data_IF_533612520695
#
_entry.id   IF_533612520695
#
_cell.length_a   1.000
_cell.length_b   1.000
_cell.length_c   1.000
_cell.angle_alpha   90.00
_cell.angle_beta   90.00
_cell.angle_gamma   90.00
#
_symmetry.space_group_name_H-M   'P 1'
#
loop_
_entity.id
_entity.type
_entity.pdbx_description
1 polymer ?
#
# COMPACT_ATOMS: atom_id res chain seq x y z
N UNK A 1 -13.80 -13.08 -14.69
CA UNK A 1 -12.62 -13.91 -14.27
C UNK A 1 -11.18 -12.37 -15.29
N UNK A 2 -10.76 -11.47 -14.65
CA UNK A 2 -9.33 -11.11 -14.79
C UNK A 2 -8.70 -11.48 -15.78
N UNK A 3 -7.88 -11.35 -16.85
CA UNK A 3 -6.57 -11.50 -17.45
C UNK A 3 -5.81 -10.67 -18.30
N UNK A 4 -4.75 -10.88 -17.79
CA UNK A 4 -3.68 -9.82 -17.99
C UNK A 4 -3.20 -9.27 -19.63
N UNK A 5 -3.42 -8.49 -20.16
CA UNK A 5 -2.42 -8.22 -21.38
C UNK A 5 -1.41 -8.31 -21.97
N UNK A 6 -0.31 -8.40 -20.88
CA UNK A 6 0.85 -8.76 -20.98
C UNK A 6 1.58 -10.38 -21.00
N UNK A 7 0.23 -10.96 -21.08
CA UNK A 7 0.73 -12.53 -21.31
C UNK A 7 -0.41 -12.89 -22.62
N UNK A 8 -0.01 -12.84 -23.58
CA UNK A 8 -0.59 -12.85 -25.04
C UNK A 8 -0.18 -14.20 -26.17
N UNK A 9 -0.70 -14.80 -26.60
CA UNK A 9 -0.59 -15.24 -28.01
C UNK A 9 0.68 -16.62 -27.48
N UNK A 10 1.99 -16.39 -28.14
CA UNK A 10 2.67 -17.91 -27.93
C UNK A 10 3.34 -17.88 -26.66
N UNK A 11 3.33 -16.48 -26.13
CA UNK A 11 3.84 -16.53 -24.71
C UNK A 11 3.16 -17.47 -23.76
N UNK A 12 1.98 -17.43 -23.60
CA UNK A 12 1.08 -18.46 -22.93
C UNK A 12 0.94 -19.54 -23.34
N UNK A 13 1.16 -19.91 -24.28
CA UNK A 13 1.46 -21.22 -25.17
C UNK A 13 2.67 -22.27 -24.80
N UNK A 14 3.19 -21.57 -24.67
CA UNK A 14 4.59 -22.48 -23.90
C UNK A 14 5.37 -22.14 -22.27
N UNK A 15 4.33 -21.49 -21.64
CA UNK A 15 4.79 -20.74 -19.95
C UNK A 15 4.27 -22.07 -19.47
N UNK A 16 4.62 -22.09 -18.17
CA UNK A 16 4.34 -23.16 -17.25
C UNK A 16 3.14 -22.19 -16.33
N UNK A 17 1.80 -22.83 -16.24
CA UNK A 17 0.46 -21.88 -14.95
C UNK A 17 1.10 -21.35 -14.03
N UNK A 18 2.26 -22.04 -13.36
CA UNK A 18 2.57 -21.09 -12.01
C UNK A 18 3.19 -19.94 -12.20
N UNK A 19 3.61 -19.83 -13.75
CA UNK A 19 4.04 -18.34 -13.62
C UNK A 19 2.87 -17.24 -14.22
N UNK A 20 2.08 -17.98 -14.70
CA UNK A 20 1.28 -17.22 -15.16
C UNK A 20 0.58 -15.11 -14.23
N UNK A 21 0.88 -15.76 -12.71
CA UNK A 21 0.11 -14.69 -11.75
C UNK A 21 1.23 -13.40 -11.97
N UNK A 22 2.95 -13.71 -12.41
CA UNK A 22 4.21 -12.81 -12.38
C UNK A 22 3.88 -11.72 -13.44
N UNK A 23 2.79 -11.78 -14.04
CA UNK A 23 2.48 -11.11 -15.39
C UNK A 23 1.36 -9.76 -15.45
N UNK A 24 1.04 -10.29 -14.08
CA UNK A 24 -0.26 -8.63 -13.27
C UNK A 24 -1.39 -9.74 -13.13
N UNK A 25 -2.03 -9.13 -12.14
CA UNK A 25 -3.60 -9.52 -11.63
C UNK A 25 -4.33 -8.88 -11.47
N UNK A 26 -5.63 -8.71 -11.25
CA UNK A 26 -6.44 -8.45 -10.52
C UNK A 26 -6.38 -8.31 -8.87
N UNK A 27 -6.15 -7.08 -8.22
CA UNK A 27 -5.56 -6.81 -7.29
C UNK A 27 -6.25 -6.29 -6.64
N UNK A 28 -7.59 -5.94 -6.52
CA UNK A 28 -8.46 -5.22 -5.97
C UNK A 28 -9.40 -5.91 -5.17
N UNK A 29 -9.43 -5.09 -4.14
CA UNK A 29 -10.48 -6.07 -2.77
C UNK A 29 -11.69 -4.77 -2.53
N UNK A 30 -12.73 -5.28 -3.19
CA UNK A 30 -13.66 -4.07 -3.16
C UNK A 30 -15.22 -5.06 -1.97
N UNK A 31 -15.73 -4.42 -0.79
CA UNK A 31 -16.71 -5.49 -0.25
C UNK A 31 -18.12 -4.41 -0.15
N UNK A 32 -18.64 -4.46 -1.21
CA UNK A 32 -20.17 -3.04 -0.99
C UNK A 32 -21.27 -3.74 -0.77
N UNK A 33 -22.04 -3.21 0.09
CA UNK A 33 -23.61 -3.41 0.62
C UNK A 33 -23.77 -2.44 0.77
N UNK A 34 -25.20 -2.26 -0.32
CA UNK A 34 -26.10 -0.76 -0.29
C UNK A 34 -25.25 0.53 -0.45
N UNK A 35 -25.14 1.20 0.52
CA UNK A 35 -24.54 2.63 0.28
C UNK A 35 -23.06 2.40 1.21
N UNK A 36 -22.79 1.27 1.92
CA UNK A 36 -21.54 1.16 2.50
C UNK A 36 -20.40 0.00 1.26
N UNK A 37 -19.33 0.42 1.61
CA UNK A 37 -18.34 -0.14 1.12
C UNK A 37 -17.08 -0.16 2.17
N UNK A 38 -16.48 -1.23 2.06
CA UNK A 38 -15.37 -1.81 2.94
C UNK A 38 -14.14 -2.17 1.81
N UNK A 39 -12.45 -1.68 2.03
CA UNK A 39 -12.01 -1.21 1.44
C UNK A 39 -10.47 -2.14 2.44
N UNK A 40 -9.87 -3.40 1.83
CA UNK A 40 -9.09 -4.08 2.43
C UNK A 40 -8.13 -4.95 1.58
N UNK A 41 -7.10 -5.26 2.53
CA UNK A 41 -6.47 -5.80 1.53
C UNK A 41 -6.31 -7.35 1.58
N UNK A 42 -7.02 -8.06 2.58
CA UNK A 42 -7.41 -9.34 2.68
C UNK A 42 -8.48 -9.70 1.31
N UNK A 43 -8.21 -10.99 1.28
CA UNK A 43 -9.74 -11.59 0.72
C UNK A 43 -10.33 -12.79 0.99
N UNK A 44 -11.51 -13.57 0.89
CA UNK A 44 -12.84 -13.84 1.58
C UNK A 44 -11.89 -15.51 1.25
N UNK A 45 -10.80 -15.34 2.33
CA UNK A 45 -10.56 -17.07 2.91
C UNK A 45 -10.64 -16.93 4.12
N UNK A 46 -10.19 -18.72 4.34
CA UNK A 46 -10.21 -19.29 5.80
C UNK A 46 -9.14 -18.24 6.51
N UNK A 47 -7.53 -18.27 5.75
CA UNK A 47 -6.80 -17.48 6.56
C UNK A 47 -6.99 -16.13 7.28
N UNK A 48 -7.60 -15.46 6.37
CA UNK A 48 -7.95 -13.66 6.55
C UNK A 48 -9.18 -13.62 7.71
N UNK A 49 -9.85 -15.14 8.14
CA UNK A 49 -11.15 -15.08 8.77
C UNK A 49 -10.47 -15.55 10.29
N UNK A 50 -9.01 -16.17 9.86
CA UNK A 50 -8.78 -17.06 11.31
C UNK A 50 -7.70 -16.27 11.75
N UNK A 51 -6.39 -16.39 11.04
CA UNK A 51 -5.06 -16.07 11.53
C UNK A 51 -4.07 -15.57 10.85
N UNK A 52 -4.63 -14.37 9.75
CA UNK A 52 -4.18 -13.61 8.91
C UNK A 52 -4.45 -12.33 9.20
N UNK A 53 -3.16 -11.69 10.08
CA UNK A 53 -3.83 -10.02 9.91
C UNK A 53 -3.65 -9.69 8.79
N UNK A 54 -4.82 -8.47 8.83
CA UNK A 54 -4.66 -7.27 7.68
C UNK A 54 -5.88 -6.78 7.92
N UNK A 55 -6.28 -5.37 7.13
CA UNK A 55 -7.08 -4.21 8.41
C UNK A 55 -8.02 -3.94 6.95
N UNK A 56 -9.01 -3.23 7.50
CA UNK A 56 -10.15 -2.69 6.96
C UNK A 56 -10.82 -1.84 7.46
N UNK A 57 -11.52 -0.75 6.22
CA UNK A 57 -11.86 0.42 6.49
C UNK A 57 -13.63 0.37 5.95
N UNK A 58 -14.57 0.83 6.97
CA UNK A 58 -15.60 0.78 6.03
C UNK A 58 -16.57 2.03 6.37
N UNK A 59 -16.59 2.62 4.56
CA UNK A 59 -17.42 3.78 4.64
C UNK A 59 -19.06 3.83 4.25
N UNK A 60 -19.67 4.53 5.08
CA UNK A 60 -20.70 4.32 4.79
C UNK A 60 -21.16 5.92 3.62
N UNK A 61 -21.03 5.55 2.55
CA UNK A 61 -21.27 6.77 1.57
C UNK A 61 -21.76 6.05 0.55
N UNK A 62 -23.04 6.91 -0.34
CA UNK A 62 -23.19 6.26 -1.29
C UNK A 62 -22.42 7.03 -2.73
N UNK A 63 -21.84 7.63 -2.31
CA UNK A 63 -21.06 8.02 -3.65
C UNK A 63 -19.73 7.62 -3.74
N UNK A 64 -18.94 7.31 -2.38
CA UNK A 64 -18.11 6.29 -2.60
C UNK A 64 -18.12 4.86 -3.25
N UNK A 65 -19.65 4.04 -2.57
CA UNK A 65 -19.62 3.05 -3.02
C UNK A 65 -20.38 2.97 -4.47
N UNK A 66 -20.93 3.96 -5.28
CA UNK A 66 -21.69 4.40 -6.65
C UNK A 66 -19.47 4.17 -7.43
N UNK A 67 -19.12 4.92 -6.43
CA UNK A 67 -17.83 4.90 -7.13
C UNK A 67 -16.96 3.82 -7.47
N UNK A 68 -16.95 2.98 -6.29
CA UNK A 68 -15.98 1.90 -6.50
C UNK A 68 -16.80 0.68 -7.46
N UNK A 69 -18.17 0.50 -7.38
CA UNK A 69 -18.99 0.01 -8.36
C UNK A 69 -19.04 0.06 -9.55
N UNK A 70 -18.69 1.31 -9.94
CA UNK A 70 -18.31 1.63 -11.26
C UNK A 70 -17.24 0.97 -12.21
N UNK A 71 -16.05 1.39 -10.90
CA UNK A 71 -14.76 0.87 -11.87
C UNK A 71 -15.08 -0.88 -11.60
N UNK A 72 -15.70 -1.32 -10.62
CA UNK A 72 -15.29 -2.56 -10.33
C UNK A 72 -16.47 -3.62 -11.49
N UNK A 73 -17.46 -2.85 -12.13
CA UNK A 73 -18.22 -3.22 -13.29
C UNK A 73 -17.36 -3.00 -14.63
N UNK A 74 -16.88 -2.29 -14.59
CA UNK A 74 -15.81 -1.70 -15.92
C UNK A 74 -14.42 -2.63 -15.83
N UNK A 75 -14.32 -3.28 -15.15
CA UNK A 75 -13.14 -4.24 -15.07
C UNK A 75 -13.48 -5.74 -15.07
N UNK A 76 -15.05 -5.66 -14.75
CA UNK A 76 -15.61 -6.99 -15.40
C UNK A 76 -16.21 -7.02 -16.91
N UNK A 77 -16.54 -5.61 -17.33
CA UNK A 77 -16.56 -6.29 -18.87
C UNK A 77 -15.12 -6.09 -19.34
N UNK A 78 -14.18 -5.69 -19.04
CA UNK A 78 -13.38 -6.14 -19.71
C UNK A 78 -12.66 -7.57 -19.36
N UNK A 79 -13.60 -8.16 -18.40
CA UNK A 79 -13.09 -9.87 -17.90
C UNK A 79 -13.50 -10.95 -18.93
N UNK A 80 -13.04 -12.27 -18.59
CA UNK A 80 -13.33 -12.98 -19.54
C UNK A 80 -14.99 -13.69 -18.18
N UNK A 81 -16.36 -14.34 -18.93
CA UNK A 81 -16.75 -14.63 -18.12
C UNK A 81 -16.97 -16.16 -17.36
N UNK A 82 -17.64 -16.25 -16.34
CA UNK A 82 -17.43 -17.66 -16.14
C UNK A 82 -19.06 -18.31 -16.02
N UNK A 83 -19.10 -19.21 -16.96
CA UNK A 83 -20.84 -19.78 -17.36
C UNK A 83 -20.88 -21.22 -17.17
N UNK A 84 -21.92 -21.79 -17.11
CA UNK A 84 -22.24 -23.37 -16.64
C UNK A 84 -21.71 -23.51 -18.42
N UNK A 85 -20.98 -25.15 -18.18
CA UNK A 85 -20.79 -25.50 -19.90
C UNK A 85 -22.22 -26.43 -20.03
N UNK A 86 -22.65 -26.02 -21.31
CA UNK A 86 -23.65 -27.25 -21.84
C UNK A 86 -23.28 -27.98 -22.34
N UNK A 87 -21.75 -28.52 -22.49
CA UNK A 87 -21.38 -29.53 -23.00
C UNK A 87 -21.03 -30.35 -21.85
N UNK A 88 -20.59 -29.61 -20.56
CA UNK A 88 -20.28 -31.05 -19.68
C UNK A 88 -21.31 -30.63 -18.49
N UNK A 89 -22.52 -31.26 -18.21
CA UNK A 89 -22.78 -30.86 -16.92
C UNK A 89 -21.83 -30.78 -15.45
N UNK A 90 -22.10 -29.47 -14.78
CA UNK A 90 -21.06 -29.73 -13.73
C UNK A 90 -19.65 -28.85 -14.51
N UNK A 91 -19.40 -28.59 -15.39
CA UNK A 91 -18.54 -27.92 -15.82
C UNK A 91 -18.56 -26.34 -16.14
N UNK A 92 -17.65 -25.36 -15.91
CA UNK A 92 -17.83 -24.11 -16.00
C UNK A 92 -17.04 -24.00 -17.35
N UNK A 93 -17.10 -22.59 -18.39
CA UNK A 93 -16.18 -22.72 -19.49
C UNK A 93 -16.26 -21.00 -19.31
N UNK A 94 -15.61 -20.52 -19.90
CA UNK A 94 -14.70 -18.48 -19.71
C UNK A 94 -15.26 -18.40 -21.26
N UNK A 95 -16.43 -17.46 -20.97
CA UNK A 95 -16.37 -16.02 -22.03
C UNK A 95 -15.76 -15.43 -22.56
N UNK A 96 -15.30 -15.13 -23.52
CA UNK A 96 -14.16 -14.32 -23.82
C UNK A 96 -15.18 -12.60 -23.79
N UNK A 97 -14.88 -11.29 -23.84
CA UNK A 97 -15.45 -10.10 -23.90
C UNK A 97 -15.64 -9.92 -24.91
N UNK A 98 -14.74 -10.91 -26.51
CA UNK A 98 -14.86 -10.70 -27.75
C UNK A 98 -16.62 -11.15 -27.95
N UNK A 99 -16.83 -12.24 -27.40
CA UNK A 99 -18.49 -12.23 -27.71
C UNK A 99 -19.54 -11.40 -27.02
N UNK A 100 -19.12 -10.50 -26.60
CA UNK A 100 -20.25 -9.08 -26.27
C UNK A 100 -19.82 -7.74 -26.54
N UNK A 101 -18.97 -7.81 -28.07
CA UNK A 101 -18.16 -7.15 -28.62
C UNK A 101 -17.22 -6.03 -28.16
N UNK A 102 -16.50 -6.99 -27.65
CA UNK A 102 -15.12 -6.28 -26.55
C UNK A 102 -13.92 -6.74 -27.49
N UNK A 103 -12.69 -5.79 -27.23
CA UNK A 103 -11.76 -6.92 -27.37
C UNK A 103 -10.89 -7.67 -26.29
N UNK A 104 -10.59 -8.89 -27.07
CA UNK A 104 -9.86 -10.12 -26.20
C UNK A 104 -8.58 -9.64 -25.62
N UNK A 105 -8.04 -9.82 -24.42
CA UNK A 105 -6.79 -9.35 -23.90
C UNK A 105 -5.50 -10.25 -24.39
N UNK A 106 -6.57 -11.42 -24.44
CA UNK A 106 -5.07 -12.59 -25.37
C UNK A 106 -4.83 -12.40 -26.72
N UNK A 107 -6.05 -12.12 -27.36
CA UNK A 107 -5.51 -11.69 -29.45
C UNK A 107 -6.02 -10.53 -29.27
N UNK A 108 -6.61 -9.42 -28.60
CA UNK A 108 -6.17 -8.18 -29.24
C UNK A 108 -5.26 -6.90 -28.38
N UNK A 109 -4.85 -7.71 -27.90
CA UNK A 109 -3.91 -6.42 -26.49
C UNK A 109 -3.95 -5.16 -27.03
N UNK A 110 -3.75 -4.75 -28.09
CA UNK A 110 -3.68 -2.97 -28.45
C UNK A 110 -4.88 -2.07 -28.15
N UNK A 111 -5.70 -3.38 -28.84
CA UNK A 111 -7.13 -2.69 -28.97
C UNK A 111 -7.59 -2.52 -27.24
N UNK A 112 -7.68 -3.78 -26.84
CA UNK A 112 -8.09 -3.91 -25.15
C UNK A 112 -7.16 -2.71 -24.61
N UNK A 113 -6.00 -2.71 -24.31
CA UNK A 113 -5.58 -1.78 -23.89
C UNK A 113 -6.27 0.08 -23.96
N UNK A 114 -6.48 0.06 -25.27
CA UNK A 114 -7.10 1.25 -26.01
C UNK A 114 -8.47 1.92 -25.43
N UNK A 115 -9.28 0.22 -25.48
CA UNK A 115 -10.53 0.44 -24.81
C UNK A 115 -10.83 -0.06 -23.06
N UNK A 116 -9.65 -0.58 -22.67
CA UNK A 116 -10.03 -0.37 -21.07
C UNK A 116 -9.09 0.92 -20.70
N UNK A 117 -8.60 1.90 -21.03
CA UNK A 117 -8.11 2.88 -21.15
C UNK A 117 -9.16 4.17 -21.18
N UNK A 118 -10.24 3.88 -22.04
CA UNK A 118 -11.37 4.84 -22.61
C UNK A 118 -12.14 4.09 -21.78
N UNK A 119 -12.31 3.44 -20.76
CA UNK A 119 -13.57 2.71 -19.91
C UNK A 119 -12.54 3.31 -18.62
N UNK A 120 -11.95 3.04 -18.03
CA UNK A 120 -11.43 3.18 -16.91
C UNK A 120 -10.85 4.87 -16.50
N UNK A 121 -10.19 5.61 -17.57
CA UNK A 121 -9.45 6.46 -17.44
C UNK A 121 -10.51 7.48 -16.89
N UNK A 122 -12.03 7.66 -17.32
CA UNK A 122 -12.87 8.77 -16.80
C UNK A 122 -13.56 8.19 -15.85
N UNK A 123 -13.30 7.43 -14.89
CA UNK A 123 -13.90 6.94 -13.58
C UNK A 123 -13.47 7.48 -13.05
N UNK A 124 -11.24 7.32 -12.93
CA UNK A 124 -10.27 7.64 -11.95
C UNK A 124 -9.92 8.76 -12.07
N UNK A 125 -10.16 9.60 -13.18
CA UNK A 125 -10.03 10.88 -13.59
C UNK A 125 -10.94 11.66 -13.66
N UNK A 126 -11.73 12.37 -12.91
CA UNK A 126 -12.90 13.16 -12.83
C UNK A 126 -12.40 14.12 -13.50
N UNK A 127 -12.75 14.95 -14.43
CA UNK A 127 -12.19 15.97 -14.92
C UNK A 127 -11.90 17.35 -13.62
N UNK A 128 -10.62 18.35 -13.77
CA UNK A 128 -10.29 19.53 -12.85
C UNK A 128 -11.29 20.47 -12.86
N UNK A 129 -12.36 20.34 -12.77
CA UNK A 129 -13.50 21.88 -12.58
C UNK A 129 -13.68 21.52 -12.09
N UNK A 130 -13.61 20.33 -10.59
CA UNK A 130 -14.66 20.33 -9.40
C UNK A 130 -13.68 20.98 -8.63
N UNK A 131 -14.21 22.20 -7.58
CA UNK A 131 -13.59 22.83 -7.07
C UNK A 131 -12.48 22.09 -5.71
N UNK A 132 -10.97 22.49 -6.03
CA UNK A 132 -10.39 21.55 -5.12
C UNK A 132 -10.31 21.59 -3.34
N UNK A 133 -11.67 22.47 -3.26
CA UNK A 133 -12.50 22.59 -1.61
C UNK A 133 -13.46 23.57 -1.79
N UNK A 134 -14.49 22.68 -2.02
CA UNK A 134 -16.23 23.31 -1.94
C UNK A 134 -16.08 23.90 -0.33
N UNK A 135 -15.26 23.21 0.30
CA UNK A 135 -15.25 23.60 2.04
C UNK A 135 -14.20 23.81 2.67
N UNK A 136 -13.61 24.68 3.57
CA UNK A 136 -12.74 24.32 4.29
C UNK A 136 -12.23 23.50 4.92
N UNK A 137 -11.14 22.96 4.88
CA UNK A 137 -10.58 21.84 6.10
C UNK A 137 -10.48 22.00 6.96
N UNK A 138 -11.44 21.77 8.38
CA UNK A 138 -11.64 22.01 9.17
C UNK A 138 -11.65 21.09 10.48
N UNK A 139 -11.08 21.03 11.74
CA UNK A 139 -11.04 20.01 12.73
C UNK A 139 -11.95 18.50 12.86
N UNK A 140 -13.36 19.17 12.48
CA UNK A 140 -14.67 17.95 12.17
C UNK A 140 -14.56 17.17 10.67
N UNK A 141 -13.57 17.59 9.82
CA UNK A 141 -13.78 17.06 8.52
C UNK A 141 -13.25 16.01 8.16
N UNK A 142 -13.54 15.44 6.79
CA UNK A 142 -12.82 13.75 6.65
C UNK A 142 -12.81 14.24 5.22
N UNK A 143 -11.31 14.05 4.27
CA UNK A 143 -11.36 13.86 2.85
C UNK A 143 -10.96 12.52 2.74
N UNK A 144 -11.65 11.88 2.08
CA UNK A 144 -11.72 10.46 1.33
C UNK A 144 -11.38 10.42 -0.40
N UNK A 145 -10.33 10.59 -0.79
CA UNK A 145 -9.32 10.51 -2.10
C UNK A 145 -9.54 9.20 -2.76
N UNK A 146 -10.44 8.43 -3.44
CA UNK A 146 -10.63 7.19 -4.05
C UNK A 146 -8.89 7.24 -5.06
N UNK A 147 -8.63 6.13 -4.52
CA UNK A 147 -7.14 5.86 -5.39
C UNK A 147 -7.25 4.40 -6.23
N UNK A 148 -6.18 4.41 -7.67
CA UNK A 148 -6.42 3.88 -8.42
C UNK A 148 -4.90 3.40 -8.93
N UNK A 149 -4.78 2.18 -9.20
CA UNK A 149 -3.31 2.10 -10.02
C UNK A 149 -3.62 1.04 -10.96
N UNK A 150 -3.64 1.33 -11.97
CA UNK A 150 -3.57 0.45 -13.43
C UNK A 150 -2.51 0.56 -14.53
N UNK A 151 -2.10 1.02 -14.59
CA UNK A 151 -0.41 0.92 -15.07
C UNK A 151 -0.54 0.26 -16.01
N UNK A 152 -0.68 -1.14 -15.70
CA UNK A 152 -0.81 -2.18 -16.98
C UNK A 152 -1.92 -2.32 -18.01
N UNK A 153 -3.30 -1.34 -17.92
CA UNK A 153 -3.58 -1.03 -18.56
C UNK A 153 -4.51 0.22 -19.48
N UNK A 154 -3.80 1.20 -18.19
CA UNK A 154 -4.03 2.74 -18.69
C UNK A 154 -2.20 2.52 -19.55
N UNK A 155 -1.45 1.98 -19.05
CA UNK A 155 -0.10 2.65 -19.54
C UNK A 155 0.62 3.82 -18.70
N UNK A 156 1.70 3.73 -19.26
CA UNK A 156 3.23 4.78 -18.39
C UNK A 156 2.83 6.49 -18.59
N UNK A 157 3.20 7.35 -17.60
CA UNK A 157 2.70 8.62 -18.05
C UNK A 157 3.47 8.79 -19.35
N UNK A 158 2.91 9.64 -20.38
CA UNK A 158 4.30 9.71 -21.07
C UNK A 158 4.71 11.58 -21.41
N UNK A 159 5.92 11.63 -21.00
CA UNK A 159 6.67 12.89 -20.79
C UNK A 159 6.21 14.11 -20.31
N UNK A 160 7.30 14.05 -18.92
CA UNK A 160 6.45 14.80 -17.95
C UNK A 160 7.12 16.21 -18.47
N UNK A 161 6.81 17.46 -19.37
CA UNK A 161 6.83 18.95 -19.90
C UNK A 161 6.90 19.82 -18.17
N UNK A 162 8.01 20.56 -18.26
CA UNK A 162 7.87 21.24 -16.71
C UNK A 162 6.76 22.30 -16.59
N UNK A 163 5.93 22.49 -17.70
CA UNK A 163 4.70 23.16 -17.39
C UNK A 163 3.32 22.77 -17.12
N UNK A 164 3.24 20.86 -17.25
CA UNK A 164 2.29 20.43 -17.01
C UNK A 164 1.73 20.35 -16.12
N UNK A 165 0.24 20.78 -15.52
CA UNK A 165 -0.35 20.78 -14.54
C UNK A 165 -0.37 19.04 -13.98
N UNK A 166 0.88 18.81 -12.44
CA UNK A 166 1.44 17.59 -12.21
C UNK A 166 0.49 16.43 -12.28
N UNK A 167 -0.96 16.64 -11.94
CA UNK A 167 -1.73 15.42 -11.57
C UNK A 167 -2.28 15.38 -12.99
N UNK A 168 -2.70 15.91 -14.07
CA UNK A 168 -3.63 15.41 -15.28
C UNK A 168 -2.50 14.44 -16.56
N UNK A 169 -1.28 14.56 -16.32
CA UNK A 169 -0.30 13.08 -16.66
C UNK A 169 -0.59 12.19 -16.84
N UNK A 170 -0.45 11.74 -15.15
CA UNK A 170 -0.70 10.65 -14.82
C UNK A 170 -1.94 9.33 -14.98
N UNK A 171 -1.59 8.38 -15.39
CA UNK A 171 -2.66 7.47 -15.78
C UNK A 171 -3.68 7.01 -14.61
N UNK A 172 -2.89 6.65 -13.83
CA UNK A 172 -2.94 6.13 -12.21
C UNK A 172 -2.94 7.08 -11.10
N UNK A 173 -3.35 6.87 -9.88
CA UNK A 173 -3.93 8.12 -8.98
C UNK A 173 -3.50 7.73 -7.55
N UNK A 174 -2.91 6.15 -7.55
CA UNK A 174 -2.22 6.05 -5.97
C UNK A 174 -0.96 6.35 -6.28
N UNK A 175 0.18 6.04 -6.68
CA UNK A 175 1.72 6.01 -6.59
C UNK A 175 1.83 7.52 -6.92
N UNK A 176 1.59 8.43 -7.85
CA UNK A 176 1.27 9.69 -7.50
C UNK A 176 0.84 10.49 -6.38
N UNK A 177 -0.09 9.90 -5.90
CA UNK A 177 -0.77 10.67 -4.73
C UNK A 177 0.32 10.32 -3.50
N UNK A 178 0.69 9.06 -3.44
CA UNK A 178 1.63 9.03 -2.01
C UNK A 178 3.11 9.69 -2.33
N UNK A 179 3.75 9.33 -3.58
CA UNK A 179 5.16 10.21 -3.94
C UNK A 179 4.82 11.42 -3.29
N UNK A 180 3.33 12.08 -4.05
CA UNK A 180 3.27 13.97 -3.93
C UNK A 180 3.33 14.15 -2.10
N UNK A 181 2.60 13.02 -1.62
CA UNK A 181 2.70 13.48 -0.27
C UNK A 181 3.68 13.20 0.83
N UNK A 182 4.67 11.93 0.37
CA UNK A 182 5.91 12.16 0.96
C UNK A 182 7.01 12.93 0.33
N UNK A 183 7.13 13.43 -1.03
CA UNK A 183 8.14 14.77 -1.10
C UNK A 183 7.74 15.93 -0.16
N UNK A 184 6.07 16.28 -0.24
CA UNK A 184 5.35 17.20 0.40
C UNK A 184 6.11 17.13 2.05
N UNK A 185 6.11 16.40 2.76
CA UNK A 185 6.71 15.61 3.91
C UNK A 185 8.19 16.11 3.89
N UNK A 186 8.72 15.79 2.85
CA UNK A 186 10.37 15.76 2.65
C UNK A 186 10.34 17.58 2.31
N UNK A 187 9.78 18.16 1.82
CA UNK A 187 10.54 19.75 1.37
C UNK A 187 9.59 20.67 1.90
N UNK A 188 8.19 20.55 2.53
CA UNK A 188 7.65 21.65 2.89
C UNK A 188 7.51 21.58 4.88
N UNK A 189 8.67 22.87 5.07
CA UNK A 189 9.08 23.37 6.64
C UNK A 189 7.44 22.86 7.86
N UNK A 190 6.17 23.00 6.82
CA UNK A 190 5.41 22.90 8.04
C UNK A 190 4.73 21.11 8.51
N UNK A 191 5.05 20.33 7.63
CA UNK A 191 5.44 19.41 7.55
C UNK A 191 6.22 18.55 7.65
N UNK A 192 7.42 19.03 7.51
CA UNK A 192 8.63 18.13 7.49
C UNK A 192 9.36 17.69 8.81
N UNK A 193 8.33 18.06 9.71
CA UNK A 193 8.74 17.10 11.47
C UNK A 193 7.65 16.36 11.05
N UNK A 194 6.77 16.03 10.63
CA UNK A 194 5.65 14.83 10.85
C UNK A 194 6.15 13.58 10.61
N UNK A 195 5.38 12.92 11.93
CA UNK A 195 5.90 11.37 12.31
C UNK A 195 4.64 10.42 11.09
N UNK A 196 5.34 9.30 10.64
CA UNK A 196 4.30 8.34 10.16
C UNK A 196 4.89 6.92 10.14
N UNK A 197 3.62 6.10 10.26
CA UNK A 197 3.73 4.59 10.36
C UNK A 197 3.88 4.27 8.54
N UNK A 198 4.87 2.94 8.47
CA UNK A 198 4.54 2.32 6.95
C UNK A 198 4.10 0.93 7.53
N UNK A 199 3.34 0.21 6.36
CA UNK A 199 3.31 -1.08 6.83
C UNK A 199 3.24 -2.19 5.90
N UNK A 200 4.02 -3.53 5.07
CA UNK A 200 3.60 -4.05 4.31
C UNK A 200 4.05 -5.71 4.62
N UNK A 201 2.53 -6.11 4.18
CA UNK A 201 2.93 -7.58 4.94
C UNK A 201 4.62 -8.19 4.27
N UNK A 202 4.98 -7.74 3.05
CA UNK A 202 6.14 -8.32 2.29
C UNK A 202 7.35 -7.11 1.95
N UNK A 203 8.47 -7.09 2.89
CA UNK A 203 9.49 -5.96 3.18
C UNK A 203 9.81 -6.24 1.86
N UNK A 204 9.25 -5.52 0.81
CA UNK A 204 9.98 -5.31 -0.94
C UNK A 204 9.18 -3.75 -1.27
N UNK A 205 9.39 -2.62 -0.95
CA UNK A 205 8.87 -1.60 -1.03
C UNK A 205 9.87 -0.67 -2.55
N UNK A 206 8.63 -0.81 -3.10
CA UNK A 206 9.05 0.38 -4.17
C UNK A 206 10.12 1.09 -4.20
N UNK A 207 11.33 1.56 -4.85
CA UNK A 207 12.68 2.14 -4.07
C UNK A 207 12.31 3.82 -4.02
N UNK A 208 11.46 4.14 -5.27
CA UNK A 208 11.13 5.66 -5.21
C UNK A 208 10.33 6.01 -3.71
N UNK A 209 9.23 4.88 -3.48
CA UNK A 209 8.53 5.28 -2.11
C UNK A 209 9.48 5.36 -0.53
N UNK A 210 10.53 4.16 -1.10
CA UNK A 210 11.45 3.84 0.32
C UNK A 210 12.21 4.79 0.32
N UNK A 211 12.79 6.09 -0.92
CA UNK A 211 13.91 6.85 -0.50
C UNK A 211 12.96 8.18 0.06
N UNK A 212 11.44 8.29 -0.18
CA UNK A 212 10.82 9.30 0.16
C UNK A 212 10.64 8.95 1.27
N UNK A 213 10.25 7.80 1.76
CA UNK A 213 10.06 7.39 2.89
C UNK A 213 11.34 7.98 3.81
N UNK A 214 12.38 8.10 3.54
CA UNK A 214 13.66 7.93 4.38
C UNK A 214 13.39 9.50 4.47
N UNK A 215 13.31 10.10 3.33
CA UNK A 215 13.46 11.34 2.92
C UNK A 215 12.31 12.53 4.03
N UNK A 216 11.27 11.97 4.26
CA UNK A 216 9.74 12.43 4.96
C UNK A 216 10.36 12.35 6.34
N UNK A 217 11.19 11.56 7.07
CA UNK A 217 11.22 11.75 8.33
C UNK A 217 11.76 12.95 8.78
N UNK A 218 11.59 13.69 9.92
CA UNK A 218 12.09 14.69 10.79
C UNK A 218 13.98 14.49 10.83
N UNK A 219 14.37 15.81 10.61
CA UNK A 219 15.83 15.49 11.11
C UNK A 219 17.07 15.31 12.17
N UNK A 220 15.97 15.27 13.71
CA UNK A 220 16.07 14.81 14.78
C UNK A 220 15.11 14.63 15.90
N UNK A 221 14.97 13.67 16.57
CA UNK A 221 14.53 13.37 17.86
C UNK A 221 14.19 14.71 18.17
N UNK A 222 12.42 15.24 17.95
CA UNK A 222 12.16 16.37 18.88
C UNK A 222 11.51 15.89 20.08
N UNK A 223 11.87 16.36 21.03
CA UNK A 223 11.29 15.89 22.41
C UNK A 223 10.01 16.42 22.65
N UNK A 224 9.50 17.34 22.02
CA UNK A 224 7.86 17.15 22.46
C UNK A 224 7.33 16.38 21.51
N UNK A 225 7.90 15.43 20.84
CA UNK A 225 6.72 14.51 20.32
C UNK A 225 7.25 12.99 20.44
N UNK A 226 8.52 13.02 21.24
CA UNK A 226 8.30 11.64 21.60
C UNK A 226 7.30 11.33 22.72
N UNK A 227 6.76 12.31 23.53
CA UNK A 227 5.96 12.19 24.76
C UNK A 227 4.34 11.31 24.52
N UNK A 228 4.07 11.19 23.02
CA UNK A 228 3.02 10.25 22.65
C UNK A 228 3.31 8.82 22.30
N UNK A 229 4.87 8.62 22.47
CA UNK A 229 4.85 7.03 22.25
C UNK A 229 5.12 6.57 23.60
N UNK A 230 3.83 6.49 24.16
CA UNK A 230 2.89 6.44 25.52
C UNK A 230 2.79 5.08 25.44
N UNK A 231 3.75 4.01 25.40
CA UNK A 231 4.06 2.51 25.76
C UNK A 231 3.79 2.66 27.32
N UNK A 232 3.52 1.37 27.77
CA UNK A 232 3.47 0.97 29.26
C UNK A 232 4.96 1.63 30.31
N UNK A 233 4.85 0.87 30.92
CA UNK A 233 6.13 1.21 31.74
C UNK A 233 7.01 0.37 31.54
N UNK A 234 7.59 1.03 30.46
CA UNK A 234 9.43 0.27 30.65
C UNK A 234 9.99 0.24 28.81
N UNK A 235 8.90 1.25 27.85
CA UNK A 235 9.00 1.05 26.58
C UNK A 235 9.48 2.36 25.81
N UNK A 236 9.22 3.96 26.79
CA UNK A 236 9.47 4.82 26.18
C UNK A 236 10.74 5.78 25.36
N UNK A 237 11.82 4.83 26.10
CA UNK A 237 12.96 5.39 25.63
C UNK A 237 13.49 5.03 23.94
N UNK A 238 12.78 3.84 23.48
CA UNK A 238 13.24 3.02 21.99
C UNK A 238 12.37 3.28 21.17
N UNK A 239 10.92 4.10 21.11
CA UNK A 239 10.66 4.44 20.10
C UNK A 239 10.61 5.59 19.44
N UNK A 240 10.93 5.75 18.23
CA UNK A 240 11.56 6.19 16.85
C UNK A 240 9.69 7.07 16.08
N UNK A 241 10.18 8.27 15.84
CA UNK A 241 9.07 9.11 14.97
C UNK A 241 8.52 8.68 13.79
N UNK A 242 9.38 7.66 13.28
CA UNK A 242 8.75 7.01 11.94
C UNK A 242 9.12 5.58 12.31
N UNK A 243 8.10 4.13 11.96
CA UNK A 243 8.30 3.02 12.28
C UNK A 243 8.08 2.35 11.07
N UNK A 244 8.38 1.06 10.21
CA UNK A 244 8.17 0.43 9.43
C UNK A 244 7.91 -0.89 9.98
N UNK A 245 6.47 -1.49 10.01
CA UNK A 245 6.46 -2.64 10.29
C UNK A 245 5.92 -3.79 9.05
N UNK A 246 6.61 -4.85 9.23
CA UNK A 246 6.80 -6.13 8.06
C UNK A 246 6.16 -7.17 8.82
N UNK A 247 5.65 -8.17 8.21
CA UNK A 247 5.95 -9.47 9.20
C UNK A 247 7.92 -10.12 9.00
N UNK A 248 7.83 -10.82 10.24
CA UNK A 248 8.87 -11.62 10.54
C UNK A 248 8.51 -13.07 9.48
N UNK A 249 9.85 -13.25 9.50
CA UNK A 249 9.84 -14.44 8.53
C UNK A 249 9.00 -16.00 9.09
N UNK A 250 8.74 -15.86 10.17
CA UNK A 250 8.22 -17.04 10.84
C UNK A 250 6.38 -16.46 10.86
N UNK A 251 6.34 -15.07 10.38
CA UNK A 251 4.74 -14.41 10.26
C UNK A 251 4.71 -14.18 8.88
N UNK A 252 5.41 -15.23 8.03
CA UNK A 252 5.47 -14.50 6.21
C UNK A 252 4.72 -16.11 5.77
N UNK A 253 3.57 -15.63 5.53
CA UNK A 253 2.49 -16.74 4.43
C UNK A 253 3.81 -17.61 3.22
N UNK A 254 4.85 -17.29 3.07
CA UNK A 254 5.69 -18.52 2.26
C UNK A 254 6.84 -19.24 3.09
N UNK A 255 6.30 -18.89 5.11
CA UNK A 255 7.48 -19.69 5.11
C UNK A 255 7.74 -21.31 5.93
N UNK A 256 8.45 -21.90 5.20
CA UNK A 256 8.60 -23.42 5.44
C UNK A 256 7.51 -23.49 3.58
N UNK A 257 7.34 -22.79 2.56
CA UNK A 257 6.98 -23.42 1.97
C UNK A 257 7.79 -24.06 0.32
N UNK A 258 7.74 -25.10 -0.18
CA UNK A 258 8.78 -25.48 -1.14
C UNK A 258 8.83 -25.15 -2.19
N UNK A 259 10.24 -25.30 -2.87
CA UNK A 259 10.50 -24.62 -3.91
C UNK A 259 11.14 -23.04 -4.13
N UNK A 260 11.07 -22.74 -4.84
CA UNK A 260 11.62 -20.50 -5.14
C UNK A 260 10.39 -20.09 -4.05
N UNK A 261 9.69 -20.08 -3.91
CA UNK A 261 8.09 -19.56 -3.19
C UNK A 261 9.28 -19.16 -1.39
N UNK A 262 9.69 -20.59 -1.07
CA UNK A 262 10.64 -20.64 0.30
C UNK A 262 11.55 -19.66 0.41
N UNK A 263 12.29 -19.27 -0.42
CA UNK A 263 13.21 -18.28 -0.42
C UNK A 263 12.60 -16.90 -0.14
N UNK A 264 11.58 -16.66 -0.09
CA UNK A 264 11.00 -15.31 -0.10
C UNK A 264 11.37 -14.78 1.44
N UNK A 265 10.92 -15.50 2.43
CA UNK A 265 11.33 -15.00 3.96
C UNK A 265 13.07 -14.34 3.48
N UNK A 266 13.56 -15.17 2.81
CA UNK A 266 15.08 -14.65 3.02
C UNK A 266 15.28 -13.84 2.45
N UNK A 267 14.70 -13.44 1.11
CA UNK A 267 14.96 -12.33 0.15
C UNK A 267 14.23 -11.37 0.73
N UNK A 268 12.96 -10.99 1.68
CA UNK A 268 12.70 -9.77 2.50
C UNK A 268 13.56 -9.47 3.74
N UNK A 269 13.87 -10.70 4.16
CA UNK A 269 15.16 -10.07 5.07
C UNK A 269 16.55 -9.08 4.59
N UNK A 270 16.97 -10.52 3.52
CA UNK A 270 18.07 -9.50 2.64
C UNK A 270 17.68 -7.68 2.12
N UNK A 271 16.42 -7.78 1.90
CA UNK A 271 15.70 -6.35 1.70
C UNK A 271 15.35 -5.71 3.23
N UNK A 272 15.32 -6.13 3.44
CA UNK A 272 15.40 -4.73 5.57
C UNK A 272 16.70 -4.71 5.49
N UNK A 273 17.67 -6.13 5.80
CA UNK A 273 18.46 -5.08 6.20
C UNK A 273 19.44 -4.17 4.94
N UNK A 274 18.90 -3.81 3.68
CA UNK A 274 19.46 -3.32 2.90
C UNK A 274 18.78 -1.69 3.39
N UNK A 275 17.62 -1.74 3.46
CA UNK A 275 16.53 -0.67 4.30
C UNK A 275 17.39 0.02 5.55
N UNK A 276 17.63 -0.97 6.21
CA UNK A 276 18.49 -0.43 7.17
C UNK A 276 19.14 0.51 7.32
N UNK A 277 20.10 0.20 6.28
CA UNK A 277 21.84 0.58 5.81
C UNK A 277 21.67 1.79 4.87
N UNK A 278 20.90 2.00 4.35
CA UNK A 278 20.17 3.32 3.68
C UNK A 278 19.86 4.32 4.60
N UNK A 279 18.86 3.82 5.68
CA UNK A 279 18.69 4.98 6.92
C UNK A 279 19.65 5.23 7.52
N UNK A 280 20.72 4.55 8.00
CA UNK A 280 21.90 4.57 8.40
C UNK A 280 23.05 5.86 7.34
N UNK A 281 23.03 5.16 6.45
CA UNK A 281 23.80 6.07 5.03
C UNK A 281 23.13 7.93 5.33
N UNK A 282 21.71 7.55 5.72
CA UNK A 282 20.62 8.86 5.72
C UNK A 282 20.93 9.74 7.04
N UNK A 283 21.72 9.18 7.67
CA UNK A 283 21.75 9.44 8.87
C UNK A 283 20.44 9.70 10.16
N UNK A 284 19.69 8.97 9.38
CA UNK A 284 18.05 8.70 9.77
C UNK A 284 18.12 7.49 10.95
N UNK A 285 18.89 6.90 11.30
CA UNK A 285 19.18 5.91 12.83
C UNK A 285 18.44 6.46 13.77
N UNK A 286 18.53 7.81 14.05
CA UNK A 286 17.89 8.15 15.40
C UNK A 286 16.46 8.46 15.50
N UNK A 287 15.92 8.29 14.20
CA UNK A 287 14.35 8.73 13.98
C UNK A 287 13.53 7.82 13.15
N UNK A 288 13.87 6.71 12.31
CA UNK A 288 13.57 5.48 11.57
C UNK A 288 13.61 4.43 12.28
N UNK A 289 12.77 3.47 12.43
CA UNK A 289 13.16 2.02 13.06
C UNK A 289 12.22 1.27 11.86
N UNK A 290 12.25 -0.02 11.85
CA UNK A 290 12.14 -1.47 11.77
C UNK A 290 11.74 -2.30 12.40
N UNK A 291 10.36 -2.66 12.66
CA UNK A 291 9.82 -3.53 13.17
C UNK A 291 9.53 -4.79 12.95
N UNK A 292 9.46 -5.63 12.87
CA UNK A 292 9.05 -7.47 12.81
C UNK A 292 7.72 -7.76 13.23
N UNK A 293 6.97 -7.89 13.10
CA UNK A 293 5.68 -8.66 13.91
C UNK A 293 5.90 -10.39 13.43
N UNK A 294 5.27 -10.67 14.29
CA UNK A 294 5.14 -11.94 15.02
C UNK A 294 4.23 -12.75 16.31
N UNK A 295 3.56 -13.36 15.81
CA UNK A 295 2.51 -13.47 16.64
C UNK A 295 2.10 -15.52 16.92
N UNK A 296 3.50 -16.18 17.02
CA UNK A 296 3.69 -17.59 16.78
C UNK A 296 4.17 -17.84 15.68
N UNK A 297 4.05 -18.91 15.20
CA UNK A 297 4.61 -19.36 13.52
C UNK A 297 4.18 -19.96 12.70
N UNK A 298 3.75 -19.92 11.66
CA UNK A 298 3.14 -20.37 10.11
C UNK A 298 2.84 -21.58 10.38
N UNK A 299 1.75 -22.65 10.21
CA UNK A 299 1.84 -23.73 10.63
C UNK A 299 2.10 -24.52 12.00
N UNK A 300 1.73 -24.08 13.01
CA UNK A 300 2.13 -24.12 14.64
C UNK A 300 1.27 -23.45 15.30
N UNK A 301 -0.04 -24.17 16.31
CA UNK A 301 -0.68 -24.05 17.26
C UNK A 301 -0.84 -22.27 17.44
N UNK A 302 -1.76 -21.55 17.21
CA UNK A 302 -1.56 -19.91 17.22
C UNK A 302 -0.92 -19.48 16.92
N UNK A 303 0.18 -20.03 15.51
CA UNK A 303 0.45 -19.06 14.37
C UNK A 303 -0.05 -18.35 13.90
N UNK A 304 0.15 -17.20 13.37
CA UNK A 304 -0.71 -15.91 12.91
C UNK A 304 0.21 -15.55 11.71
N UNK A 305 0.09 -15.29 10.53
CA UNK A 305 0.51 -14.41 9.79
C UNK A 305 0.20 -12.86 9.32
N UNK A 306 1.39 -12.34 8.79
CA UNK A 306 1.11 -10.77 8.81
C UNK A 306 1.13 -10.08 7.62
N UNK A 307 0.21 -9.50 7.11
CA UNK A 307 -0.30 -8.75 5.73
C UNK A 307 -1.23 -7.71 5.50
N UNK A 308 -1.41 -6.93 6.96
CA UNK A 308 -1.48 -5.43 6.55
C UNK A 308 -0.89 -4.49 5.55
N UNK A 309 -1.42 -3.70 5.26
CA UNK A 309 -0.67 -2.72 4.37
C UNK A 309 -1.22 -0.89 4.81
N UNK A 310 -0.50 -0.33 4.37
CA UNK A 310 -0.45 0.86 4.86
C UNK A 310 0.20 2.28 4.87
N UNK A 311 -0.24 3.01 5.29
CA UNK A 311 0.86 4.54 5.55
C UNK A 311 -0.07 5.01 6.83
N UNK A 312 0.09 5.70 7.72
CA UNK A 312 -0.46 6.65 8.10
C UNK A 312 0.72 7.99 8.68
N UNK A 313 0.12 9.06 8.59
CA UNK A 313 0.58 10.29 8.62
C UNK A 313 -0.05 11.19 10.05
N UNK A 314 1.14 11.54 11.28
CA UNK A 314 0.79 12.11 12.13
C UNK A 314 1.29 13.68 11.84
N UNK A 315 0.14 14.73 11.80
CA UNK A 315 0.98 16.07 11.28
C UNK A 315 2.44 16.60 13.11
N UNK A 316 2.70 17.58 12.48
CA UNK A 316 3.79 18.43 13.52
C UNK A 316 2.53 18.98 14.53
N UNK A 317 2.88 18.86 15.55
CA UNK A 317 2.27 20.01 16.91
C UNK A 317 1.72 21.23 16.13
N UNK A 318 0.54 21.92 16.46
CA UNK A 318 -0.13 23.21 16.11
C UNK A 318 -0.36 24.31 16.89
N UNK A 319 0.11 25.21 16.39
CA UNK A 319 -0.29 26.43 17.84
C UNK A 319 -1.88 26.25 18.39
N UNK A 320 -2.02 26.04 19.65
CA UNK A 320 -3.40 26.49 20.36
C UNK A 320 -3.88 27.36 19.82
N UNK A 321 -5.50 27.50 19.27
CA UNK A 321 -5.80 28.20 18.96
C UNK A 321 -6.68 28.59 20.19
N UNK A 322 -6.47 30.23 20.08
CA UNK A 322 -7.09 31.19 20.54
C UNK A 322 -6.35 31.92 21.86
N UNK A 323 -4.91 32.11 22.07
CA UNK A 323 -3.89 32.34 23.01
C UNK A 323 -3.17 33.56 22.62
N UNK A 324 -4.00 34.41 21.70
CA UNK A 324 -3.12 35.91 20.85
C UNK A 324 -3.80 36.98 21.30
N UNK A 325 -3.61 37.04 22.58
CA UNK A 325 -3.76 38.71 23.17
C UNK A 325 -2.96 38.92 24.51
N UNK A 326 -1.87 39.16 24.56
CA UNK A 326 -1.15 40.63 25.73
C UNK A 326 -0.04 39.42 25.80
N UNK A 327 1.46 39.78 25.59
CA UNK A 327 2.58 39.71 26.26
C UNK A 327 3.04 38.60 26.59
N UNK A 328 4.28 37.71 25.89
CA UNK A 328 4.84 37.29 26.34
C UNK A 328 4.88 35.74 27.12
N UNK A 329 4.02 35.09 26.19
CA UNK A 329 3.64 33.22 26.48
C UNK A 329 4.22 32.78 25.34
N UNK A 330 5.19 31.35 26.43
CA UNK A 330 5.63 30.60 25.75
C UNK A 330 3.93 30.09 24.67
N UNK A 331 4.50 29.98 23.36
CA UNK A 331 3.13 28.88 22.09
C UNK A 331 3.04 27.86 22.83
N UNK A 332 2.00 27.53 23.43
CA UNK A 332 1.63 26.03 23.91
C UNK A 332 1.33 25.20 22.59
N UNK A 333 2.36 24.71 21.91
CA UNK A 333 1.98 23.64 21.35
C UNK A 333 1.23 22.27 21.65
N UNK A 334 0.37 22.12 20.66
CA UNK A 334 -1.01 21.20 21.01
C UNK A 334 -0.39 19.69 19.97
N UNK A 335 -0.15 18.58 20.91
CA UNK A 335 -0.10 17.48 19.43
C UNK A 335 -1.22 16.77 19.16
N UNK A 336 -0.94 16.71 17.97
CA UNK A 336 -2.29 15.70 17.23
C UNK A 336 -2.50 14.21 18.07
N UNK A 337 -3.83 14.50 18.37
CA UNK A 337 -4.54 13.16 18.73
C UNK A 337 -4.28 11.53 18.18
N UNK A 338 -3.52 11.87 16.87
CA UNK A 338 -3.40 10.39 16.31
C UNK A 338 -3.07 11.15 14.70
N UNK A 339 -2.78 10.03 14.01
CA UNK A 339 -2.78 10.25 12.26
C UNK A 339 -3.82 11.29 11.53
N UNK A 340 -3.26 12.03 10.78
CA UNK A 340 -4.10 12.97 10.23
C UNK A 340 -4.35 12.39 8.87
N UNK A 341 -3.62 11.68 8.33
CA UNK A 341 -3.74 11.58 6.74
C UNK A 341 -3.25 9.41 6.83
N UNK A 342 -4.02 8.58 6.26
CA UNK A 342 -3.54 7.30 6.23
C UNK A 342 -3.82 7.10 4.57
N UNK A 343 -2.89 5.63 4.10
CA UNK A 343 -4.09 4.95 3.19
C UNK A 343 -4.45 3.53 3.42
N UNK A 344 -5.28 3.11 2.80
CA UNK A 344 -6.28 1.57 2.93
C UNK A 344 -6.32 1.44 1.64
N UNK A 345 -5.75 0.59 1.13
CA UNK A 345 -6.46 -0.67 0.05
C UNK A 345 -5.76 -1.57 0.04
N UNK A 346 -5.78 -2.30 -1.06
CA UNK A 346 -5.13 -3.86 -1.74
C UNK A 346 -3.60 -3.72 -1.96
N UNK A 347 -2.95 -2.46 -2.54
CA UNK A 347 -1.52 -2.66 -2.57
C UNK A 347 -0.30 -2.83 -1.95
N UNK A 348 0.36 -3.73 -2.17
CA UNK A 348 1.87 -4.13 -1.19
C UNK A 348 2.69 -2.80 -1.73
N UNK A 349 2.62 -2.12 -2.38
CA UNK A 349 3.49 -0.69 -2.27
C UNK A 349 5.25 -1.59 -3.05
N UNK A 350 4.80 -1.98 -3.76
CA UNK A 350 5.57 -2.87 -4.23
C UNK A 350 5.81 -2.21 -5.95
N UNK A 351 7.17 -2.55 -6.80
CA UNK A 351 7.22 -1.68 -8.23
C UNK A 351 6.33 -2.76 -8.66
N UNK A 352 5.79 -4.52 -8.22
CA UNK A 352 4.92 -4.95 -9.23
C UNK A 352 3.23 -4.41 -9.03
N UNK A 353 3.17 -3.93 -7.71
CA UNK A 353 1.57 -3.21 -7.53
C UNK A 353 1.47 -1.93 -8.48
N UNK A 354 2.85 -1.52 -8.66
CA UNK A 354 2.17 0.02 -9.78
C UNK A 354 2.98 -0.26 -11.01
N UNK A 355 3.01 -1.47 -11.75
CA UNK A 355 3.37 -1.86 -13.37
C UNK A 355 2.38 -2.53 -13.42
N UNK A 356 1.91 -3.69 -12.82
CA UNK A 356 1.50 -5.19 -13.11
C UNK A 356 0.38 -5.40 -12.63
N UNK A 357 0.28 -5.17 -11.36
CA UNK A 357 -1.51 -5.45 -10.81
C UNK A 357 -2.12 -4.42 -10.96
N UNK A 358 -3.32 -4.50 -11.29
CA UNK A 358 -5.05 -3.65 -10.81
C UNK A 358 -5.05 -3.54 -9.01
N UNK A 359 -4.81 -2.34 -8.23
CA UNK A 359 -5.12 -1.98 -7.20
C UNK A 359 -5.82 -1.06 -6.92
N UNK A 360 -6.27 -1.15 -5.84
CA UNK A 360 -7.17 0.37 -5.26
C UNK A 360 -7.41 0.49 -3.70
N UNK A 361 -7.68 1.41 -3.72
CA UNK A 361 -7.75 2.20 -2.83
C UNK A 361 -8.27 3.42 -2.01
N UNK A 362 -7.84 4.10 -0.75
CA UNK A 362 -8.38 5.45 -0.71
C UNK A 362 -7.08 6.41 0.60
N UNK A 363 -6.86 7.07 0.03
CA UNK A 363 -6.24 8.07 0.96
C UNK A 363 -7.34 8.21 1.33
N UNK A 364 -7.25 8.83 3.42
CA UNK A 364 -8.31 9.65 3.98
C UNK A 364 -7.13 10.52 4.38
N UNK A 365 -7.71 11.75 4.81
CA UNK A 365 -7.41 12.57 5.10
C UNK A 365 -8.25 13.63 6.08
N UNK A 366 -8.31 13.95 7.64
CA UNK A 366 -8.66 13.79 8.57
C UNK A 366 -8.42 15.07 9.27
N UNK A 367 -9.65 16.09 9.76
CA UNK A 367 -9.30 16.56 10.88
C UNK A 367 -9.98 16.17 11.88
N UNK A 368 -10.78 15.23 11.93
CA UNK A 368 -11.49 14.65 13.19
C UNK A 368 -11.07 14.07 14.33
N UNK A 369 -10.81 14.64 15.58
CA UNK A 369 -9.99 14.21 16.07
C UNK A 369 -10.54 12.50 16.85
N UNK A 370 -11.90 12.10 17.13
CA UNK A 370 -12.72 11.24 17.15
C UNK A 370 -11.50 9.45 16.01
N UNK A 371 -11.82 9.72 14.68
CA UNK A 371 -10.97 9.22 13.90
C UNK A 371 -9.43 9.09 13.80
N UNK A 372 -8.98 10.71 13.83
CA UNK A 372 -7.30 10.55 14.40
C UNK A 372 -6.95 9.63 15.61
N UNK A 373 -8.09 9.59 16.82
CA UNK A 373 -7.82 8.03 17.60
C UNK A 373 -7.70 6.90 17.38
N UNK A 374 -8.97 7.07 16.65
CA UNK A 374 -9.02 5.59 16.12
C UNK A 374 -8.14 5.07 15.32
N UNK A 375 -7.65 5.67 14.22
CA UNK A 375 -6.21 5.46 13.03
C UNK A 375 -4.96 5.22 14.45
N UNK A 376 -4.88 5.88 15.63
CA UNK A 376 -3.88 5.72 16.41
C UNK A 376 -4.16 4.34 17.26
N UNK A 377 -5.23 4.00 17.67
CA UNK A 377 -5.75 2.42 18.17
C UNK A 377 -4.85 1.92 16.96
N UNK A 378 -5.54 2.03 15.94
CA UNK A 378 -5.08 1.12 15.05
C UNK A 378 -3.33 0.82 14.59
N UNK A 379 -2.84 1.67 14.75
CA UNK A 379 -1.56 1.83 14.79
C UNK A 379 -1.26 0.80 15.78
N UNK A 380 -0.81 1.26 17.19
CA UNK A 380 -0.99 0.36 18.22
C UNK A 380 -1.17 -0.86 18.12
N UNK A 381 -2.53 -1.53 17.74
CA UNK A 381 -2.73 -2.80 17.48
C UNK A 381 -2.07 -3.52 16.18
N UNK A 382 -1.62 -2.72 15.38
CA UNK A 382 -0.32 -3.38 14.43
C UNK A 382 0.75 -3.75 14.87
N UNK A 383 1.16 -2.55 16.27
CA UNK A 383 2.61 -2.97 16.55
C UNK A 383 2.58 -3.41 17.78
N UNK A 384 1.35 -3.91 18.31
CA UNK A 384 1.37 -4.57 19.67
C UNK A 384 1.72 -6.40 19.72
N UNK A 385 2.50 -6.85 18.37
CA UNK A 385 3.03 -8.00 18.27
C UNK A 385 4.41 -7.95 17.55
N UNK A 386 4.83 -6.49 17.13
CA UNK A 386 5.88 -6.26 16.60
C UNK A 386 6.95 -6.16 17.40
N UNK A 387 8.59 -6.33 17.11
CA UNK A 387 9.40 -6.10 17.28
C UNK A 387 10.62 -5.23 16.71
N UNK A 388 11.66 -4.45 17.55
CA UNK A 388 12.08 -3.78 16.93
C UNK A 388 13.40 -4.54 16.05
N UNK A 389 13.65 -4.72 15.04
CA UNK A 389 14.91 -5.30 14.60
C UNK A 389 15.56 -4.26 14.26
N UNK A 390 17.17 -4.98 14.19
CA UNK A 390 18.59 -4.30 14.50
C UNK A 390 19.23 -4.70 12.84
N UNK A 391 20.33 -4.11 12.28
CA UNK A 391 21.06 -4.63 11.68
C UNK A 391 21.54 -6.34 11.80
N UNK A 392 21.99 -5.78 13.51
CA UNK A 392 22.96 -7.14 14.31
C UNK A 392 21.90 -8.27 14.42
N UNK A 393 20.64 -8.28 14.48
CA UNK A 393 19.26 -9.20 14.70
C UNK A 393 19.34 -9.52 13.47
N UNK A 394 19.46 -9.55 11.95
CA UNK A 394 19.22 -9.78 10.89
C UNK A 394 20.44 -10.19 10.34
N UNK A 395 21.50 -10.19 11.22
CA UNK A 395 22.88 -11.05 10.94
C UNK A 395 23.11 -12.24 11.47
N UNK A 396 22.09 -12.28 12.03
CA UNK A 396 21.93 -13.81 13.20
C UNK A 396 21.98 -15.21 12.53
N UNK A 397 22.78 -15.70 12.62
CA UNK A 397 23.26 -17.45 12.10
C UNK A 397 21.41 -17.95 11.47
N UNK A 398 20.45 -18.24 12.31
CA UNK A 398 19.18 -18.59 11.72
C UNK A 398 18.05 -17.46 10.52
N UNK A 399 19.25 -16.27 10.89
CA UNK A 399 18.40 -15.33 9.96
C UNK A 399 19.30 -15.32 8.40
N UNK A 400 20.59 -15.96 7.94
CA UNK A 400 21.59 -16.31 7.17
C UNK A 400 21.25 -16.39 5.63
N UNK A 401 20.56 -15.26 4.82
CA UNK A 401 20.76 -15.24 3.86
C UNK A 401 21.66 -16.28 2.74
N UNK A 402 21.27 -17.43 2.38
CA UNK A 402 22.04 -17.75 1.85
C UNK A 402 22.33 -17.69 -0.20
N UNK A 403 23.14 -18.04 -0.74
CA UNK A 403 24.21 -17.62 -1.72
C UNK A 403 23.09 -17.96 -2.69
N UNK A 404 22.16 -18.56 -2.97
CA UNK A 404 21.13 -18.98 -3.90
C UNK A 404 20.05 -17.86 -3.83
N UNK A 405 19.70 -17.62 -2.86
CA UNK A 405 19.04 -16.22 -2.58
C UNK A 405 19.46 -14.97 -3.17
N UNK A 406 20.64 -14.78 -3.02
CA UNK A 406 20.95 -13.41 -3.25
C UNK A 406 21.36 -13.61 -4.65
N UNK A 407 21.57 -14.80 -5.12
CA UNK A 407 21.99 -14.81 -6.93
C UNK A 407 19.97 -14.72 -7.42
N UNK A 408 19.57 -15.14 -6.83
CA UNK A 408 18.11 -15.03 -7.44
C UNK A 408 18.14 -13.90 -7.72
N UNK A 409 17.55 -13.07 -6.55
CA UNK A 409 17.61 -11.42 -6.32
C UNK A 409 18.59 -10.53 -7.40
N UNK A 410 19.31 -10.82 -7.00
CA UNK A 410 20.41 -10.38 -8.14
C UNK A 410 20.05 -10.64 -9.98
N UNK A 411 19.33 -11.59 -10.43
CA UNK A 411 18.85 -11.75 -11.37
C UNK A 411 17.91 -11.21 -11.64
N UNK A 412 16.73 -11.27 -10.67
CA UNK A 412 15.53 -10.43 -10.94
C UNK A 412 15.63 -9.24 -10.89
N UNK A 413 16.60 -8.67 -10.31
CA UNK A 413 16.60 -7.00 -10.34
C UNK A 413 17.45 -6.80 -11.70
N UNK A 414 18.47 -7.56 -11.83
CA UNK A 414 19.41 -7.40 -13.28
C UNK A 414 18.27 -7.49 -14.66
N UNK A 415 17.24 -8.64 -14.58
CA UNK A 415 16.67 -8.26 -16.12
C UNK A 415 15.35 -7.90 -15.56
N UNK A 416 15.17 -6.73 -14.49
CA UNK A 416 14.54 -5.51 -14.82
C UNK A 416 12.77 -6.11 -13.58
N UNK A 417 12.94 -7.21 -13.40
CA UNK A 417 11.71 -7.89 -12.95
C UNK A 417 11.47 -7.05 -11.59
N UNK A 418 9.96 -7.28 -11.09
CA UNK A 418 9.46 -6.31 -10.34
C UNK A 418 9.14 -7.44 -9.04
N UNK A 419 9.97 -7.86 -8.71
CA UNK A 419 9.98 -8.69 -6.92
C UNK A 419 10.46 -8.18 -6.18
#
# INVERSE_FOLDING_TARGET
MFHTPNLNGWKKKYMPKRINEGWGLQHMKLYGFDDEIMLSGANLSNDYFTNRQDRYHIFASKELTDFYAAVHEAVCDLSYSLVPSDQRPGAFELVSPHEHGFPDPLWHTKRFKAYAKETLEPLIHKKARQKMFPVPFTKEKTFVYPLAQFDILLGEPRNIAFLDYEFATYTSTEKPALTRLLANLAEDQRLHQSNWTFTAGYFNIDPDICNLLIAAAPDSKNPAMTSNLTGGPGTSDFEKACTVITASPWANGFYGSKGVSGMLPAAYTLLSRRFLRTVAKAGKEDVIQLKEWRKGTVGEPGGMTYHAKGLWVTLPPQPQPGLASGGSELTSLVDEPGPSITVVGSSNYTKRSYSLDLEIGAMIVTGDEGLKARLKKETDNLQANAAVVTQDDLARVERRVGLKVRLALWLVEALGGAL
#
